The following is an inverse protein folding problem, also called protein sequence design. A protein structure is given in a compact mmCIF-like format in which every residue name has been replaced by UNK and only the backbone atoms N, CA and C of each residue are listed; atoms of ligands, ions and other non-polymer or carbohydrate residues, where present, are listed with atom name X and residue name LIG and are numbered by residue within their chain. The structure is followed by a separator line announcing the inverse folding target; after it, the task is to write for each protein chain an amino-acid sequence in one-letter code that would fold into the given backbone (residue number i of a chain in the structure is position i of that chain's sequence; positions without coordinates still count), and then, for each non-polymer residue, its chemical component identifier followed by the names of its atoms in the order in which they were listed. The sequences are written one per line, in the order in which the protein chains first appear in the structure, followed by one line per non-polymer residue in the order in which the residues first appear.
data_IF_258027134579
#
_entry.id   IF_258027134579
#
_cell.length_a   1.000
_cell.length_b   1.000
_cell.length_c   1.000
_cell.angle_alpha   90.00
_cell.angle_beta   90.00
_cell.angle_gamma   90.00
#
_symmetry.space_group_name_H-M   'P 1'
#
loop_
_entity.id
_entity.type
_entity.pdbx_description
1 polymer ?
#
# COMPACT_ATOMS: atom_id res chain seq x y z
N UNK A 1 -1.21 -19.39 -12.18
CA UNK A 1 -0.34 -18.16 -11.62
C UNK A 1 -0.68 -16.57 -11.03
N UNK A 2 -1.74 -16.41 -11.53
CA UNK A 2 -2.45 -14.92 -11.03
C UNK A 2 -2.57 -14.91 -9.57
N UNK A 3 -3.06 -16.08 -8.51
CA UNK A 3 -3.10 -16.15 -7.19
C UNK A 3 -1.74 -15.97 -6.75
N UNK A 4 -0.14 -16.07 -6.94
CA UNK A 4 0.83 -16.03 -6.61
C UNK A 4 1.17 -14.34 -7.08
N UNK A 5 1.01 -13.92 -8.18
CA UNK A 5 0.92 -12.39 -8.88
C UNK A 5 0.33 -11.62 -7.55
N UNK A 6 -1.04 -11.96 -7.67
CA UNK A 6 -2.11 -10.85 -6.50
C UNK A 6 -1.43 -11.07 -5.09
N UNK A 7 -0.10 -11.91 -4.69
CA UNK A 7 0.61 -12.25 -2.98
C UNK A 7 0.94 -11.19 -3.27
N UNK A 8 2.17 -11.18 -4.33
CA UNK A 8 3.28 -10.47 -4.14
C UNK A 8 3.16 -9.15 -4.42
N UNK A 9 1.94 -8.68 -4.98
CA UNK A 9 1.56 -7.41 -5.35
C UNK A 9 0.74 -6.75 -3.71
N UNK A 10 0.44 -7.55 -3.81
CA UNK A 10 -0.30 -7.11 -1.96
C UNK A 10 1.26 -6.98 -0.85
N UNK A 11 2.10 -7.70 -1.01
CA UNK A 11 2.96 -7.57 -0.12
C UNK A 11 3.79 -6.38 -0.43
N UNK A 12 4.52 -5.77 -1.45
CA UNK A 12 4.64 -5.22 -2.45
C UNK A 12 4.61 -3.69 -1.81
N UNK A 13 3.15 -3.62 -1.90
CA UNK A 13 2.27 -2.52 -1.11
C UNK A 13 2.21 -2.46 -0.37
N UNK A 14 2.10 -3.14 0.70
CA UNK A 14 2.69 -3.27 2.27
C UNK A 14 3.49 -2.87 2.83
N UNK A 15 4.58 -3.11 1.96
CA UNK A 15 6.50 -2.74 2.21
C UNK A 15 6.48 -1.20 1.93
N UNK A 16 5.91 -0.70 0.29
CA UNK A 16 5.74 0.54 0.03
C UNK A 16 4.92 1.12 1.22
N UNK A 17 3.83 0.98 1.55
CA UNK A 17 2.88 2.05 2.97
C UNK A 17 4.00 1.73 4.14
N UNK A 18 4.40 1.08 4.43
CA UNK A 18 5.35 1.00 6.42
C UNK A 18 6.38 1.90 5.67
N UNK A 19 7.07 1.76 4.33
CA UNK A 19 7.83 2.89 4.42
C UNK A 19 7.43 4.33 4.51
N UNK A 20 6.42 4.29 3.38
CA UNK A 20 5.62 5.68 3.61
C UNK A 20 5.32 6.16 4.97
N UNK A 21 4.62 5.09 6.07
CA UNK A 21 4.32 5.70 7.31
C UNK A 21 5.76 6.08 7.64
N UNK A 22 7.07 5.75 7.58
CA UNK A 22 8.35 5.95 8.38
C UNK A 22 8.28 7.79 8.24
N UNK A 23 8.40 7.85 6.73
CA UNK A 23 9.16 8.88 6.28
C UNK A 23 7.70 10.38 6.58
N UNK A 24 6.07 9.86 6.72
CA UNK A 24 5.59 10.66 7.30
C UNK A 24 5.87 11.07 8.62
N UNK A 25 6.11 10.29 9.66
CA UNK A 25 6.63 9.99 11.15
C UNK A 25 7.55 11.31 11.04
N UNK A 26 8.87 11.13 10.25
CA UNK A 26 10.27 11.99 10.47
C UNK A 26 9.42 13.13 9.57
N UNK A 27 8.58 13.22 8.83
CA UNK A 27 8.66 14.31 8.33
C UNK A 27 7.79 15.49 8.92
N UNK A 28 6.73 14.40 9.91
CA UNK A 28 6.07 15.45 11.22
C UNK A 28 6.62 15.72 11.81
N UNK A 29 7.67 15.29 12.43
CA UNK A 29 8.84 15.45 14.11
C UNK A 29 10.01 16.43 13.53
N UNK A 30 10.44 16.45 11.54
CA UNK A 30 11.21 17.42 10.97
C UNK A 30 10.33 19.22 10.64
N UNK A 31 9.23 18.84 10.78
CA UNK A 31 8.25 19.84 10.69
C UNK A 31 8.29 20.21 9.22
N UNK A 32 8.03 19.11 8.25
CA UNK A 32 8.41 19.26 7.19
C UNK A 32 6.90 18.90 6.90
N UNK A 33 5.70 19.65 6.91
CA UNK A 33 4.20 19.35 6.61
C UNK A 33 3.67 19.07 5.22
N UNK A 34 4.37 19.73 4.24
CA UNK A 34 4.27 19.17 2.85
C UNK A 34 4.56 17.71 2.44
N UNK A 35 5.92 17.12 2.97
CA UNK A 35 6.16 15.75 3.12
C UNK A 35 5.51 14.95 3.45
N UNK A 36 4.97 15.48 4.94
CA UNK A 36 3.61 15.22 5.84
C UNK A 36 1.98 14.71 4.57
N UNK A 37 1.80 15.34 4.26
CA UNK A 37 0.93 15.08 3.29
C UNK A 37 0.73 14.14 1.72
N UNK A 38 2.16 14.64 1.18
CA UNK A 38 2.31 14.11 0.38
C UNK A 38 2.59 12.47 0.69
N UNK A 39 3.22 12.06 1.66
CA UNK A 39 3.53 10.66 2.01
C UNK A 39 2.34 10.11 2.81
N UNK A 40 1.29 10.80 3.09
CA UNK A 40 0.55 10.24 3.38
C UNK A 40 -1.24 10.06 2.24
N UNK A 41 -0.86 10.52 1.22
CA UNK A 41 -1.27 10.45 0.29
C UNK A 41 -0.95 9.27 -0.65
N UNK A 42 0.12 9.19 -0.54
CA UNK A 42 0.89 8.09 -0.87
C UNK A 42 0.46 6.38 -0.71
N UNK A 43 0.73 6.66 0.87
CA UNK A 43 -0.01 5.52 1.43
C UNK A 43 -1.59 5.31 1.55
N UNK A 44 -2.18 6.27 1.31
CA UNK A 44 -4.01 5.84 0.99
C UNK A 44 -4.28 5.59 -0.85
N UNK A 45 -3.35 5.73 -1.45
CA UNK A 45 -3.00 5.32 -2.60
C UNK A 45 -2.57 3.41 -2.60
N UNK A 46 -2.06 3.37 -1.38
CA UNK A 46 -1.07 2.02 -2.04
C UNK A 46 -2.33 1.49 -1.03
N UNK A 47 -3.24 1.78 -0.35
CA UNK A 47 -3.91 0.87 0.41
C UNK A 47 -5.21 0.44 -0.31
N UNK A 48 -5.51 1.47 -1.10
CA UNK A 48 -6.44 1.28 -2.34
C UNK A 48 -5.57 -0.06 -3.05
N UNK A 49 -4.88 0.29 -3.40
CA UNK A 49 -4.31 -0.81 -4.72
C UNK A 49 -4.21 -2.44 -4.32
N UNK A 50 -3.69 -2.25 -2.26
CA UNK A 50 -3.82 -3.40 -1.67
C UNK A 50 -5.06 -4.12 -1.91
N UNK A 51 -6.43 -3.15 -1.35
CA UNK A 51 -7.80 -3.31 -1.30
C UNK A 51 -7.76 -3.99 -2.74
N UNK A 52 -7.86 -3.47 -3.85
CA UNK A 52 -8.27 -4.45 -5.26
C UNK A 52 -7.74 -5.37 -5.55
N UNK A 53 -6.01 -5.33 -5.15
CA UNK A 53 -5.87 -6.69 -5.43
C UNK A 53 -6.05 -7.46 -4.36
N UNK A 54 -6.49 -7.43 -3.48
CA UNK A 54 -7.39 -8.22 -2.72
C UNK A 54 -8.61 -8.53 -2.96
N UNK A 55 -9.57 -8.40 -3.54
CA UNK A 55 -10.56 -8.70 -4.14
C UNK A 55 -10.57 -9.25 -5.11
N UNK A 56 -9.68 -8.79 -6.16
CA UNK A 56 -9.09 -9.36 -7.34
C UNK A 56 -8.51 -11.16 -6.98
N UNK A 57 -7.87 -11.14 -6.04
CA UNK A 57 -7.30 -12.66 -5.30
C UNK A 57 -8.24 -13.41 -5.13
N UNK A 58 -9.48 -12.74 -3.68
CA UNK A 58 -10.39 -13.25 -3.30
C UNK A 58 -11.59 -14.18 -4.69
N UNK A 59 -11.34 -13.49 -5.69
CA UNK A 59 -12.44 -14.08 -6.82
C UNK A 59 -11.66 -14.87 -7.47
N UNK A 60 -10.38 -14.69 -7.68
CA UNK A 60 -9.65 -16.03 -8.42
C UNK A 60 -9.21 -17.28 -7.41
N UNK A 61 -9.51 -16.69 -5.64
CA UNK A 61 -9.32 -18.10 -5.40
C UNK A 61 -10.70 -19.00 -4.81
N UNK A 62 -12.03 -18.48 -5.42
CA UNK A 62 -13.83 -18.79 -5.13
C UNK A 62 -14.03 -19.02 -6.70
N UNK A 63 -13.18 -19.09 -7.53
CA UNK A 63 -13.65 -19.39 -8.67
C UNK A 63 -13.02 -20.74 -9.40
N UNK A 64 -11.71 -21.32 -8.44
CA UNK A 64 -11.93 -22.52 -9.12
C UNK A 64 -12.54 -23.77 -7.84
#
# INVERSE_FOLDING_TARGET
MGKKLCWVIIVLTIAVNVVSLHFTIESYYGKHYEHVYLFTGIACVSIIVAIITFFRWKKLEYAE
#
